data_IF_615161664357
#
_entry.id   IF_615161664357
#
_cell.length_a   1.000
_cell.length_b   1.000
_cell.length_c   1.000
_cell.angle_alpha   90.00
_cell.angle_beta   90.00
_cell.angle_gamma   90.00
#
_symmetry.space_group_name_H-M   'P 1'
#
loop_
_entity.id
_entity.type
_entity.pdbx_description
1 polymer ?
#
# COMPACT_ATOMS: atom_id res chain seq x y z
N UNK A 1 17.92 -34.75 -0.04
CA UNK A 1 17.06 -34.40 1.25
C UNK A 1 16.80 -33.00 0.78
N UNK A 2 15.33 -33.25 1.21
CA UNK A 2 14.84 -31.44 0.42
C UNK A 2 14.53 -30.33 2.41
N UNK A 3 14.43 -29.83 2.04
CA UNK A 3 14.51 -29.00 3.59
C UNK A 3 13.06 -28.20 3.15
N UNK A 4 12.19 -27.86 4.88
CA UNK A 4 11.21 -27.26 4.61
C UNK A 4 11.28 -25.78 4.48
N UNK A 5 10.39 -24.67 3.84
CA UNK A 5 10.37 -23.55 3.88
C UNK A 5 9.63 -22.49 5.04
N UNK A 6 9.53 -22.00 5.76
CA UNK A 6 8.71 -20.77 6.93
C UNK A 6 9.12 -19.33 6.50
N UNK A 7 7.68 -19.35 5.95
CA UNK A 7 7.65 -17.48 6.10
C UNK A 7 6.66 -16.72 7.26
N UNK A 8 7.18 -16.26 7.55
CA UNK A 8 6.79 -14.97 8.66
C UNK A 8 6.72 -13.83 8.09
N UNK A 9 5.17 -13.69 8.20
CA UNK A 9 5.01 -12.11 7.92
C UNK A 9 5.19 -11.20 8.86
N UNK A 10 5.22 -9.64 9.09
CA UNK A 10 5.34 -8.93 10.14
C UNK A 10 6.12 -9.02 11.09
N UNK A 11 7.33 -9.34 11.03
CA UNK A 11 8.24 -10.55 12.01
C UNK A 11 8.54 -9.25 12.77
N UNK A 12 8.98 -7.72 12.26
CA UNK A 12 8.48 -6.41 13.14
C UNK A 12 7.65 -6.48 14.63
N UNK A 13 6.25 -7.06 14.63
CA UNK A 13 5.37 -6.75 15.24
C UNK A 13 5.89 -7.94 16.40
N UNK A 14 6.61 -8.30 16.58
CA UNK A 14 6.93 -9.12 17.06
C UNK A 14 7.72 -8.89 18.60
N UNK A 15 7.25 -8.88 20.19
CA UNK A 15 8.32 -8.23 20.63
C UNK A 15 9.82 -9.09 21.14
N UNK A 16 10.58 -8.32 21.72
CA UNK A 16 12.02 -8.60 21.40
C UNK A 16 12.08 -9.52 22.28
N UNK A 17 11.34 -10.68 22.91
CA UNK A 17 11.19 -11.78 23.73
C UNK A 17 10.58 -12.84 23.39
N UNK A 18 9.79 -12.45 22.40
CA UNK A 18 9.19 -13.21 21.33
C UNK A 18 10.16 -13.39 19.75
N UNK A 19 11.05 -12.78 19.60
CA UNK A 19 12.30 -12.87 18.49
C UNK A 19 13.45 -13.44 18.60
N UNK A 20 13.61 -13.21 20.52
CA UNK A 20 14.90 -14.27 20.93
C UNK A 20 14.74 -15.49 21.18
N UNK A 21 12.78 -15.52 21.36
CA UNK A 21 12.68 -17.30 21.46
C UNK A 21 12.63 -17.82 19.49
N UNK A 22 11.85 -17.10 18.69
CA UNK A 22 12.32 -17.27 17.56
C UNK A 22 13.47 -17.77 16.94
N UNK A 23 14.56 -16.85 17.67
CA UNK A 23 16.01 -17.04 17.28
C UNK A 23 16.19 -18.50 17.62
N UNK A 24 16.17 -19.03 18.92
CA UNK A 24 16.84 -20.33 19.24
C UNK A 24 16.14 -21.39 18.16
N UNK A 25 14.79 -21.13 17.65
CA UNK A 25 14.40 -22.12 16.74
C UNK A 25 14.59 -22.53 15.19
N UNK A 26 14.72 -20.90 15.04
CA UNK A 26 15.63 -20.88 14.32
C UNK A 26 17.35 -21.45 13.97
N UNK A 27 17.61 -21.46 14.82
CA UNK A 27 19.07 -22.06 15.08
C UNK A 27 19.32 -24.00 15.31
N UNK A 28 18.02 -24.48 16.12
CA UNK A 28 17.94 -25.80 16.56
C UNK A 28 17.90 -26.36 14.73
N UNK A 29 16.48 -25.32 14.01
CA UNK A 29 16.00 -26.14 12.76
C UNK A 29 16.87 -25.89 11.43
N UNK A 30 18.24 -24.89 12.13
CA UNK A 30 18.63 -24.94 10.33
C UNK A 30 19.31 -25.90 9.82
N UNK A 31 19.03 -26.74 9.95
CA UNK A 31 19.60 -28.42 9.04
C UNK A 31 18.13 -28.75 8.46
N UNK A 32 17.19 -28.25 8.33
CA UNK A 32 15.75 -28.85 7.93
C UNK A 32 15.13 -28.08 7.25
N UNK A 33 15.46 -26.90 7.99
CA UNK A 33 14.51 -25.38 7.75
C UNK A 33 14.98 -24.45 7.31
N UNK A 34 14.39 -23.44 6.46
CA UNK A 34 14.53 -21.90 6.49
C UNK A 34 13.59 -21.62 6.94
N UNK A 35 14.28 -20.19 7.00
CA UNK A 35 13.10 -19.11 7.29
C UNK A 35 13.41 -17.91 6.59
N UNK A 36 12.15 -16.96 6.18
CA UNK A 36 12.13 -16.35 5.69
C UNK A 36 10.91 -15.13 6.50
N UNK A 37 11.73 -14.00 6.90
CA UNK A 37 11.47 -12.88 7.59
C UNK A 37 10.70 -11.71 6.68
N UNK A 38 9.38 -11.24 6.69
CA UNK A 38 9.08 -10.28 5.91
C UNK A 38 8.93 -9.18 7.24
N UNK A 39 9.14 -7.42 6.98
CA UNK A 39 9.28 -6.71 7.72
C UNK A 39 9.12 -5.38 7.32
N UNK A 40 8.06 -4.46 7.49
CA UNK A 40 8.48 -2.98 7.76
C UNK A 40 10.03 -2.33 7.65
N UNK A 41 10.11 -2.52 9.22
CA UNK A 41 11.41 -1.66 9.22
C UNK A 41 12.54 -3.03 9.91
N UNK A 42 13.28 -3.12 9.28
CA UNK A 42 14.61 -4.05 9.99
C UNK A 42 15.28 -3.23 11.03
N UNK A 43 15.01 -2.23 11.56
CA UNK A 43 15.49 -1.90 12.54
C UNK A 43 14.78 -2.25 13.94
N UNK A 44 13.26 -2.29 13.93
CA UNK A 44 12.61 -3.62 15.04
C UNK A 44 12.77 -5.07 14.60
N UNK A 45 13.90 -5.80 14.05
CA UNK A 45 14.25 -6.90 13.96
C UNK A 45 15.53 -7.14 15.11
N UNK A 46 15.66 -7.85 16.42
CA UNK A 46 16.83 -7.96 16.75
C UNK A 46 18.17 -8.29 15.93
N UNK A 47 19.33 -7.55 16.57
CA UNK A 47 20.84 -8.05 15.64
C UNK A 47 20.79 -9.84 15.33
N UNK A 48 20.63 -10.51 16.81
CA UNK A 48 21.04 -11.97 16.37
C UNK A 48 20.11 -12.56 15.68
N UNK A 49 18.87 -12.05 14.55
CA UNK A 49 18.34 -12.86 13.91
C UNK A 49 18.97 -12.22 12.35
N UNK A 50 19.28 -10.69 12.47
CA UNK A 50 19.88 -10.24 11.22
C UNK A 50 20.80 -10.86 11.01
N UNK A 51 22.12 -10.87 11.99
CA UNK A 51 23.18 -11.69 11.84
C UNK A 51 23.02 -13.12 11.48
N UNK A 52 21.79 -13.69 11.04
CA UNK A 52 21.59 -15.43 10.75
C UNK A 52 20.78 -15.22 9.53
N UNK A 53 20.59 -13.84 8.91
CA UNK A 53 19.63 -13.99 7.64
C UNK A 53 20.28 -13.20 6.91
N UNK A 54 20.41 -13.40 5.09
CA UNK A 54 20.24 -12.69 4.04
C UNK A 54 19.49 -11.53 3.98
N UNK A 55 19.94 -9.85 4.33
CA UNK A 55 19.01 -9.29 4.26
C UNK A 55 18.27 -8.94 2.62
N UNK A 56 17.34 -8.85 2.34
CA UNK A 56 16.62 -8.35 0.93
C UNK A 56 16.06 -7.14 1.66
N UNK A 57 16.55 -5.70 0.65
CA UNK A 57 15.69 -4.80 1.36
C UNK A 57 14.81 -4.29 -0.22
N UNK A 58 14.24 -4.46 0.17
CA UNK A 58 13.23 -3.89 -1.33
C UNK A 58 12.20 -2.37 -1.02
N UNK A 59 12.34 -2.01 -2.15
CA UNK A 59 11.94 -0.40 -2.76
C UNK A 59 10.89 -0.74 -3.08
N UNK A 60 10.01 0.81 -3.25
CA UNK A 60 8.70 0.84 -3.51
C UNK A 60 9.09 0.77 -5.30
N UNK A 61 8.05 0.62 -6.07
CA UNK A 61 7.88 0.39 -7.53
C UNK A 61 8.13 1.50 -8.16
N UNK A 62 9.46 1.71 -8.83
CA UNK A 62 9.48 3.07 -10.18
C UNK A 62 8.05 2.99 -10.89
N UNK A 63 7.46 4.14 -11.17
CA UNK A 63 6.32 4.23 -11.72
C UNK A 63 6.15 3.47 -13.13
N UNK A 64 7.52 3.32 -13.75
CA UNK A 64 7.37 2.28 -15.09
C UNK A 64 7.18 0.74 -15.09
N UNK A 65 8.01 0.37 -13.80
CA UNK A 65 7.98 -0.55 -13.59
C UNK A 65 6.35 -1.32 -12.70
N UNK A 66 6.46 -0.27 -12.39
CA UNK A 66 4.77 -0.27 -11.88
C UNK A 66 3.39 -0.35 -13.13
N UNK A 67 3.82 0.46 -13.75
CA UNK A 67 3.13 0.24 -15.65
C UNK A 67 3.28 -0.72 -15.52
N UNK A 68 4.00 -1.50 -16.46
CA UNK A 68 4.55 -2.71 -16.99
C UNK A 68 3.83 -4.08 -16.06
N UNK A 69 3.67 -4.00 -14.80
CA UNK A 69 3.00 -4.63 -14.21
C UNK A 69 1.42 -4.61 -14.26
N UNK A 70 0.97 -3.48 -14.22
CA UNK A 70 -0.20 -3.42 -14.51
C UNK A 70 -1.04 -3.75 -15.94
N UNK A 71 0.01 -2.96 -16.53
CA UNK A 71 -0.37 -3.48 -18.28
C UNK A 71 -0.48 -5.14 -18.76
N UNK A 72 0.65 -5.90 -17.91
CA UNK A 72 0.22 -7.17 -17.79
C UNK A 72 -0.77 -8.11 -17.59
N UNK A 73 -1.24 -6.97 -16.49
CA UNK A 73 -2.79 -7.76 -15.75
C UNK A 73 -3.62 -6.93 -16.87
N UNK A 74 -4.15 -6.30 -16.87
CA UNK A 74 -4.92 -5.82 -18.29
C UNK A 74 -5.07 -6.26 -19.32
N UNK A 75 -3.97 -6.73 -19.68
CA UNK A 75 -4.00 -7.19 -21.20
C UNK A 75 -3.93 -9.34 -20.96
N UNK A 76 -4.13 -9.77 -19.94
CA UNK A 76 -4.28 -11.19 -19.42
C UNK A 76 -5.92 -10.60 -18.83
N UNK A 77 -6.42 -9.92 -18.51
CA UNK A 77 -7.91 -10.05 -18.40
C UNK A 77 -8.63 -9.61 -19.23
N UNK A 78 -8.00 -9.09 -20.70
CA UNK A 78 -8.84 -8.52 -21.86
C UNK A 78 -9.50 -6.74 -20.85
N UNK A 79 -9.00 -6.17 -20.50
CA UNK A 79 -9.68 -4.87 -19.74
C UNK A 79 -9.37 -3.59 -20.50
N UNK A 80 -9.92 -2.80 -20.90
CA UNK A 80 -9.64 -1.22 -21.83
C UNK A 80 -9.11 -1.32 -20.36
N UNK A 81 -8.24 0.05 -20.37
CA UNK A 81 -7.64 1.54 -19.50
C UNK A 81 -7.29 2.34 -20.38
N UNK A 82 -7.66 3.31 -20.04
CA UNK A 82 -7.33 4.61 -20.74
C UNK A 82 -5.52 5.23 -20.11
N UNK A 83 -5.19 6.05 -21.18
CA UNK A 83 -3.31 6.13 -20.65
C UNK A 83 -4.07 7.04 -19.30
N UNK A 84 -4.76 7.90 -18.97
CA UNK A 84 -5.54 8.93 -17.77
C UNK A 84 -5.26 8.22 -16.80
N UNK A 85 -6.31 7.43 -16.98
CA UNK A 85 -6.25 6.08 -15.54
C UNK A 85 -5.35 5.69 -14.95
N UNK A 86 -4.43 5.40 -16.26
CA UNK A 86 -3.27 4.55 -15.42
C UNK A 86 -2.70 5.60 -14.70
N UNK A 87 -2.26 6.89 -14.80
CA UNK A 87 -1.50 7.78 -14.83
C UNK A 87 -1.78 8.03 -13.33
N UNK A 88 -3.58 8.18 -12.95
CA UNK A 88 -3.85 8.06 -11.68
C UNK A 88 -3.56 6.82 -10.60
N UNK A 89 -4.18 5.39 -11.59
CA UNK A 89 -3.48 4.65 -10.18
C UNK A 89 -2.23 4.75 -10.03
N UNK A 90 -1.32 4.86 -10.92
CA UNK A 90 0.52 4.92 -10.77
C UNK A 90 0.58 6.21 -9.22
N UNK A 91 0.16 7.20 -9.86
CA UNK A 91 0.14 8.58 -8.78
C UNK A 91 -1.15 7.80 -7.38
N UNK A 92 -1.79 7.28 -7.44
CA UNK A 92 -2.31 7.32 -6.38
C UNK A 92 -1.86 5.82 -5.41
N UNK A 93 -0.95 5.00 -6.27
CA UNK A 93 -0.69 3.64 -5.15
C UNK A 93 1.05 4.06 -4.67
N UNK A 94 1.70 4.96 -5.29
CA UNK A 94 2.93 5.66 -4.56
C UNK A 94 3.57 4.41 -4.96
N UNK A 95 3.65 3.37 -5.78
CA UNK A 95 4.53 2.81 -5.81
C UNK A 95 4.32 1.19 -5.39
N UNK A 96 3.29 1.57 -4.22
CA UNK A 96 2.71 -0.37 -3.77
C UNK A 96 1.87 -0.93 -4.95
N UNK A 97 2.52 -1.70 -5.51
CA UNK A 97 1.56 -2.77 -6.42
C UNK A 97 0.19 -3.19 -6.19
N UNK A 98 0.34 -3.80 -4.61
CA UNK A 98 -0.97 -3.94 -4.33
C UNK A 98 -2.25 -3.12 -4.44
N UNK A 99 -1.55 -2.30 -3.96
CA UNK A 99 -2.90 -0.69 -3.83
C UNK A 99 -2.77 -0.71 -5.48
N UNK A 100 -1.86 -0.51 -6.12
CA UNK A 100 -2.73 0.06 -7.57
C UNK A 100 -2.98 -1.44 -8.14
N UNK A 101 -2.69 -2.93 -7.82
CA UNK A 101 -3.82 -3.89 -8.80
C UNK A 101 -5.29 -3.65 -7.76
N UNK A 102 -5.30 -3.54 -6.39
CA UNK A 102 -6.50 -3.34 -6.03
C UNK A 102 -7.35 -2.24 -6.55
N UNK A 103 -6.89 -0.82 -6.77
CA UNK A 103 -7.85 0.41 -7.40
C UNK A 103 -8.19 -0.16 -8.77
N UNK A 104 -6.99 -0.96 -9.83
CA UNK A 104 -7.42 -1.31 -10.99
C UNK A 104 -8.54 -2.34 -10.67
N UNK A 105 -8.91 -3.14 -10.08
CA UNK A 105 -9.76 -4.15 -9.86
C UNK A 105 -11.30 -3.66 -9.44
N UNK A 106 -11.47 -2.63 -8.77
CA UNK A 106 -12.05 -2.16 -8.43
C UNK A 106 -13.05 -1.08 -9.44
N UNK A 107 -12.15 -0.63 -10.08
CA UNK A 107 -12.70 0.01 -11.48
C UNK A 107 -13.04 -0.42 -12.54
N UNK A 108 -12.38 -1.88 -12.50
CA UNK A 108 -12.91 -2.78 -13.33
C UNK A 108 -14.19 -4.04 -13.04
N UNK A 109 -14.29 -3.48 -12.11
CA UNK A 109 -15.48 -4.24 -12.11
C UNK A 109 -16.46 -3.06 -11.80
N UNK A 110 -16.54 -1.34 -11.86
CA UNK A 110 -17.30 -0.59 -12.00
C UNK A 110 -17.74 -0.46 -13.63
N UNK A 111 -16.80 -0.92 -14.62
CA UNK A 111 -16.91 -0.18 -15.83
C UNK A 111 -16.25 -1.02 -16.68
N UNK A 112 -16.77 -1.35 -17.84
CA UNK A 112 -15.93 -2.08 -19.02
C UNK A 112 -14.95 -1.50 -19.55
N UNK A 113 -14.95 -0.33 -19.69
CA UNK A 113 -13.80 0.50 -19.81
C UNK A 113 -13.16 0.95 -18.75
N UNK A 114 -11.92 1.24 -18.12
CA UNK A 114 -11.40 2.42 -17.11
C UNK A 114 -10.98 3.19 -17.20
N UNK A 115 -11.98 4.50 -16.96
CA UNK A 115 -11.41 5.58 -17.16
C UNK A 115 -10.72 6.45 -15.83
N UNK A 116 -9.86 7.46 -16.07
CA UNK A 116 -9.89 8.54 -15.45
C UNK A 116 -11.21 8.53 -14.20
N UNK A 117 -11.95 8.87 -14.59
CA UNK A 117 -13.28 9.10 -13.48
C UNK A 117 -13.56 7.95 -12.61
N UNK A 118 -13.55 7.10 -13.72
CA UNK A 118 -13.51 5.34 -12.66
C UNK A 118 -12.94 5.32 -11.90
N UNK A 119 -11.64 5.36 -12.00
CA UNK A 119 -10.37 5.35 -11.13
C UNK A 119 -10.71 6.32 -9.55
N UNK A 120 -10.75 7.72 -9.83
CA UNK A 120 -10.86 9.08 -9.07
C UNK A 120 -11.92 8.06 -7.98
N UNK A 121 -13.01 7.48 -8.78
CA UNK A 121 -13.83 7.55 -7.65
C UNK A 121 -13.65 6.43 -6.24
N UNK A 122 -12.96 5.57 -6.88
CA UNK A 122 -12.01 4.63 -5.57
C UNK A 122 -10.72 5.11 -5.29
N UNK A 123 -10.35 5.93 -5.92
CA UNK A 123 -8.80 6.38 -5.52
C UNK A 123 -8.79 7.13 -4.04
N UNK A 124 -8.22 7.06 -3.27
CA UNK A 124 -8.59 8.27 -2.13
C UNK A 124 -8.14 9.67 -2.92
N UNK A 125 -8.20 9.87 -3.77
CA UNK A 125 -7.33 10.93 -4.23
C UNK A 125 -8.52 12.11 -4.31
N UNK A 126 -9.43 11.80 -4.71
CA UNK A 126 -10.68 13.58 -4.56
C UNK A 126 -10.73 14.04 -2.96
N UNK A 127 -10.29 13.34 -2.21
CA UNK A 127 -9.62 14.58 -0.65
C UNK A 127 -8.39 15.36 -0.72
N UNK A 128 -8.00 15.12 -1.49
CA UNK A 128 -7.01 16.29 -1.75
C UNK A 128 -7.37 17.62 -2.41
N UNK A 129 -8.03 17.46 -3.16
CA UNK A 129 -8.74 19.01 -3.94
C UNK A 129 -9.83 19.10 -3.16
N UNK A 130 -10.86 18.42 -2.12
CA UNK A 130 -11.72 18.75 -1.37
C UNK A 130 -10.86 19.73 -0.32
N UNK A 131 -9.71 18.81 0.25
CA UNK A 131 -8.80 19.59 1.21
C UNK A 131 -8.64 20.65 0.88
N UNK A 132 -8.13 20.89 -0.31
CA UNK A 132 -7.64 22.14 -0.35
C UNK A 132 -8.30 23.24 -0.36
N UNK A 133 -9.44 22.59 -1.36
CA UNK A 133 -10.89 24.28 -1.14
C UNK A 133 -11.17 23.93 0.18
N UNK A 134 -11.04 23.14 1.17
CA UNK A 134 -10.90 23.56 2.72
C UNK A 134 -10.44 24.43 3.67
N UNK A 135 -8.91 24.37 3.04
CA UNK A 135 -8.03 24.83 3.37
C UNK A 135 -8.42 26.38 3.23
N UNK A 136 -8.47 26.55 1.93
CA UNK A 136 -8.35 27.90 1.14
C UNK A 136 -9.38 28.81 1.74
N UNK A 137 -10.84 28.18 1.65
CA UNK A 137 -12.02 28.90 2.55
C UNK A 137 -11.50 29.09 4.18
N UNK A 138 -10.61 28.66 4.67
CA UNK A 138 -9.99 28.66 6.42
C UNK A 138 -9.25 29.51 5.78
N UNK A 139 -8.45 29.87 5.40
CA UNK A 139 -7.52 31.18 4.64
C UNK A 139 -8.51 32.39 4.66
N UNK A 140 -8.76 32.34 3.75
CA UNK A 140 -9.80 33.45 3.21
C UNK A 140 -11.28 33.77 4.39
N UNK A 141 -10.79 33.21 5.37
CA UNK A 141 -11.70 33.75 6.86
C UNK A 141 -13.40 33.06 7.01
N UNK A 142 -13.36 32.31 5.43
CA UNK A 142 -14.93 31.47 6.14
C UNK A 142 -14.94 30.52 6.41
N UNK A 143 -14.82 30.03 7.94
CA UNK A 143 -14.64 29.25 8.73
C UNK A 143 -15.81 28.07 8.85
N UNK A 144 -17.03 29.00 8.51
CA UNK A 144 -17.97 28.01 8.52
C UNK A 144 -18.20 26.78 7.75
N UNK A 145 -17.96 27.52 6.31
CA UNK A 145 -17.88 27.19 4.85
C UNK A 145 -16.43 25.95 5.09
N UNK A 146 -15.40 26.42 6.17
CA UNK A 146 -14.22 25.07 5.79
C UNK A 146 -14.84 24.61 6.66
N UNK A 147 -15.69 24.42 7.84
CA UNK A 147 -16.06 23.45 9.00
C UNK A 147 -17.28 22.49 8.25
N UNK A 148 -18.09 23.54 7.82
CA UNK A 148 -18.65 22.44 7.24
C UNK A 148 -18.72 21.56 5.61
N UNK A 149 -17.16 21.62 5.06
CA UNK A 149 -16.28 20.76 4.00
C UNK A 149 -15.61 19.72 4.64
N UNK A 150 -15.08 20.21 6.05
CA UNK A 150 -14.56 19.06 6.94
C UNK A 150 -15.70 18.26 7.38
N UNK A 151 -17.36 18.51 7.43
CA UNK A 151 -18.17 17.54 8.02
C UNK A 151 -18.47 16.78 6.80
N UNK A 152 -18.68 17.58 5.38
CA UNK A 152 -19.06 16.84 4.42
C UNK A 152 -18.16 15.88 4.22
N UNK A 153 -16.79 15.94 4.03
CA UNK A 153 -15.57 15.01 4.02
C UNK A 153 -15.80 13.77 4.96
N UNK A 154 -16.21 13.91 5.95
CA UNK A 154 -16.41 12.76 7.23
C UNK A 154 -17.88 12.16 7.07
N UNK A 155 -18.52 12.81 6.57
CA UNK A 155 -20.22 12.22 6.65
C UNK A 155 -20.53 11.47 5.14
N UNK A 156 -20.21 12.21 4.47
CA UNK A 156 -20.25 12.02 2.48
C UNK A 156 -19.34 10.86 2.01
N UNK A 157 -18.12 11.29 1.76
CA UNK A 157 -16.89 10.42 1.70
C UNK A 157 -16.66 9.44 2.65
N UNK A 158 -16.74 9.34 4.21
CA UNK A 158 -16.17 8.42 5.03
C UNK A 158 -15.02 8.51 5.03
N UNK A 159 -14.48 9.67 5.09
CA UNK A 159 -12.82 9.84 5.10
C UNK A 159 -12.41 9.75 6.89
N UNK A 160 -11.03 9.29 6.65
CA UNK A 160 -10.98 9.40 8.49
C UNK A 160 -10.20 10.61 8.48
N UNK A 161 -9.28 10.71 9.65
CA UNK A 161 -9.05 12.05 10.02
C UNK A 161 -7.44 11.36 9.80
N UNK A 162 -6.78 10.28 9.64
CA UNK A 162 -5.68 10.15 9.16
C UNK A 162 -5.69 10.17 7.88
N UNK A 163 -6.47 10.10 6.73
CA UNK A 163 -6.88 10.77 5.16
C UNK A 163 -6.63 12.19 5.12
N UNK A 164 -7.34 12.90 6.17
CA UNK A 164 -7.03 14.60 5.64
C UNK A 164 -6.11 15.55 6.09
N UNK A 165 -5.25 14.46 7.29
CA UNK A 165 -3.74 15.09 7.90
C UNK A 165 -2.56 15.07 6.82
#
# INVERSE_FOLDING_TARGET
VGFKLLFLDEADNLTAEAQASLRRVMERFSGSCRFILSCNYSSRIIDPIQSRCAVFRFRSYPPDDLRTALERITRAEHQRVTPAAFEVILTAAAGDLRRATNLLQLSANASQEITEESVQQFATIPLRREVEEMVARALEGDFFGARGRLYALFTERGATGEDIL
#
